data_IF_218845005348
#
_entry.id   IF_218845005348
#
_cell.length_a   1.000
_cell.length_b   1.000
_cell.length_c   1.000
_cell.angle_alpha   90.00
_cell.angle_beta   90.00
_cell.angle_gamma   90.00
#
_symmetry.space_group_name_H-M   'P 1'
#
loop_
_entity.id
_entity.type
_entity.pdbx_description
1 polymer ?
#
# COMPACT_ATOMS: atom_id res chain seq x y z
N UNK A 1 -28.87 77.14 -18.96
CA UNK A 1 -28.88 77.58 -20.44
C UNK A 1 -28.80 76.21 -21.50
N UNK A 2 -29.87 76.13 -22.03
CA UNK A 2 -29.57 75.83 -23.84
C UNK A 2 -28.70 74.42 -24.08
N UNK A 3 -29.63 73.26 -24.12
CA UNK A 3 -30.28 72.41 -25.18
C UNK A 3 -29.41 72.36 -26.16
N UNK A 4 -29.17 70.43 -26.44
CA UNK A 4 -29.73 69.79 -27.99
C UNK A 4 -30.08 68.87 -27.77
N UNK A 5 -31.05 68.22 -28.55
CA UNK A 5 -31.92 67.07 -28.53
C UNK A 5 -30.96 66.41 -30.10
N UNK A 6 -31.42 65.24 -30.39
CA UNK A 6 -31.66 64.16 -31.25
C UNK A 6 -29.99 64.02 -31.93
N UNK A 7 -30.48 62.22 -32.35
CA UNK A 7 -31.37 61.82 -33.11
C UNK A 7 -30.87 60.28 -32.85
N UNK A 8 -32.36 59.38 -33.02
CA UNK A 8 -31.87 58.06 -33.49
C UNK A 8 -32.08 57.64 -34.94
N UNK A 9 -31.45 56.65 -35.59
CA UNK A 9 -32.02 55.33 -35.39
C UNK A 9 -31.28 54.26 -35.57
N UNK A 10 -31.06 52.50 -35.24
CA UNK A 10 -30.94 51.42 -35.86
C UNK A 10 -29.93 51.40 -37.00
N UNK A 11 -29.00 50.44 -37.02
CA UNK A 11 -28.07 49.45 -37.49
C UNK A 11 -27.53 48.31 -36.79
N UNK A 12 -28.16 47.07 -36.56
CA UNK A 12 -27.28 46.27 -37.05
C UNK A 12 -26.15 45.05 -35.50
N UNK A 13 -26.32 44.13 -35.29
CA UNK A 13 -25.67 43.03 -35.01
C UNK A 13 -25.39 42.61 -33.34
N UNK A 14 -26.26 41.15 -33.21
CA UNK A 14 -25.83 39.96 -32.66
C UNK A 14 -25.01 40.11 -31.27
N UNK A 15 -25.72 38.85 -30.94
CA UNK A 15 -25.19 38.09 -29.88
C UNK A 15 -24.11 38.60 -28.40
N UNK A 16 -24.38 38.99 -27.40
CA UNK A 16 -23.21 38.40 -26.12
C UNK A 16 -24.32 37.51 -25.09
N UNK A 17 -24.69 36.04 -25.53
CA UNK A 17 -25.11 35.61 -24.59
C UNK A 17 -23.80 34.08 -24.33
N UNK A 18 -23.22 34.61 -23.82
CA UNK A 18 -22.09 33.90 -23.04
C UNK A 18 -20.72 34.23 -22.25
N UNK A 19 -21.13 34.46 -20.88
CA UNK A 19 -19.69 34.17 -20.25
C UNK A 19 -19.98 34.24 -18.74
N UNK A 20 -20.18 33.55 -18.49
CA UNK A 20 -20.03 32.80 -17.31
C UNK A 20 -18.34 32.22 -17.18
N UNK A 21 -17.50 32.98 -16.75
CA UNK A 21 -16.48 32.50 -16.23
C UNK A 21 -16.23 31.52 -15.19
N UNK A 22 -16.22 30.33 -16.01
CA UNK A 22 -16.32 29.05 -14.69
C UNK A 22 -14.57 29.26 -14.16
N UNK A 23 -14.77 29.80 -12.13
CA UNK A 23 -13.21 29.85 -12.02
C UNK A 23 -12.66 28.40 -12.45
N UNK A 24 -11.38 28.30 -12.70
CA UNK A 24 -10.63 27.08 -12.68
C UNK A 24 -10.80 26.52 -11.31
N UNK A 25 -11.85 25.30 -11.02
CA UNK A 25 -11.48 24.37 -9.72
C UNK A 25 -10.14 24.19 -10.00
N UNK A 26 -10.13 24.69 -8.36
CA UNK A 26 -8.59 24.20 -7.62
C UNK A 26 -8.58 22.40 -7.97
N UNK A 27 -7.77 21.66 -8.76
CA UNK A 27 -7.87 20.34 -8.38
C UNK A 27 -7.06 20.33 -7.34
N UNK A 28 -7.40 19.49 -6.31
CA UNK A 28 -6.62 19.67 -4.94
C UNK A 28 -5.81 18.86 -4.59
N UNK A 29 -4.72 19.11 -3.88
CA UNK A 29 -3.36 18.31 -3.85
C UNK A 29 -3.48 16.98 -4.05
N UNK A 30 -4.66 16.03 -3.20
CA UNK A 30 -5.25 14.98 -2.78
C UNK A 30 -5.66 14.42 -3.98
N UNK A 31 -6.05 14.68 -5.17
CA UNK A 31 -6.28 14.04 -6.44
C UNK A 31 -4.73 13.87 -7.44
N UNK A 32 -4.31 14.48 -7.54
CA UNK A 32 -2.85 14.57 -7.59
C UNK A 32 -1.99 12.84 -6.55
N UNK A 33 -1.96 13.13 -5.48
CA UNK A 33 -1.65 11.80 -4.86
C UNK A 33 -1.92 10.12 -4.89
N UNK A 34 -3.49 10.70 -5.37
CA UNK A 34 -4.05 9.59 -5.83
C UNK A 34 -3.59 8.70 -6.66
N UNK A 35 -2.95 9.71 -7.78
CA UNK A 35 -3.63 9.56 -9.37
C UNK A 35 -1.53 8.61 -9.37
N UNK A 36 -0.94 9.39 -8.37
CA UNK A 36 0.64 8.98 -8.20
C UNK A 36 0.57 7.15 -7.63
N UNK A 37 -0.51 7.22 -6.90
CA UNK A 37 -0.31 5.64 -5.87
C UNK A 37 -0.97 4.59 -6.91
N UNK A 38 -1.88 5.37 -8.10
CA UNK A 38 -2.86 3.88 -8.93
C UNK A 38 -1.36 3.90 -9.83
N UNK A 39 -0.27 4.57 -10.46
CA UNK A 39 0.73 4.17 -10.81
C UNK A 39 1.45 3.27 -10.36
N UNK A 40 1.77 2.96 -9.37
CA UNK A 40 2.11 1.98 -8.55
C UNK A 40 1.78 0.96 -8.28
N UNK A 41 0.53 0.81 -7.99
CA UNK A 41 -0.51 -0.42 -7.84
C UNK A 41 -0.66 -0.88 -9.17
N UNK A 42 -0.66 -0.16 -10.38
CA UNK A 42 -0.83 -0.69 -11.31
C UNK A 42 0.59 -1.04 -12.18
N UNK A 43 1.68 -0.95 -12.14
CA UNK A 43 2.92 -1.52 -12.70
C UNK A 43 3.75 -2.04 -11.72
N UNK A 44 2.90 -2.57 -10.16
CA UNK A 44 3.35 -3.59 -8.74
C UNK A 44 4.72 -3.08 -8.53
N UNK A 45 4.74 -2.10 -8.47
CA UNK A 45 5.96 -0.88 -7.72
C UNK A 45 5.82 -0.17 -6.16
N UNK A 46 6.98 0.04 -5.79
CA UNK A 46 6.88 0.44 -4.32
C UNK A 46 6.88 1.94 -4.50
N UNK A 47 6.67 3.14 -4.06
CA UNK A 47 6.98 4.44 -3.93
C UNK A 47 6.97 4.83 -2.65
N UNK A 48 8.05 5.64 -2.95
CA UNK A 48 8.39 6.63 -1.37
C UNK A 48 7.93 8.10 -1.57
N UNK A 49 7.94 8.32 0.53
CA UNK A 49 6.77 8.63 0.93
C UNK A 49 7.71 10.37 0.69
N UNK A 50 8.76 10.50 -0.11
CA UNK A 50 9.18 11.78 -0.85
C UNK A 50 8.63 12.01 -2.44
N UNK A 51 8.86 10.60 -3.32
CA UNK A 51 8.66 10.35 -4.23
C UNK A 51 6.79 10.96 -4.49
N UNK A 52 5.82 10.58 -3.23
CA UNK A 52 4.70 10.89 -3.41
C UNK A 52 4.10 11.79 -3.33
N UNK A 53 5.04 12.58 -2.73
CA UNK A 53 4.48 14.29 -2.12
C UNK A 53 5.13 15.07 -3.33
N UNK A 54 5.99 14.84 -3.68
CA UNK A 54 6.36 15.54 -5.32
C UNK A 54 5.97 15.63 -6.11
N UNK A 55 5.33 13.66 -6.78
CA UNK A 55 4.62 13.88 -8.10
C UNK A 55 3.02 13.84 -7.96
N UNK A 56 2.91 14.17 -6.56
CA UNK A 56 1.13 13.99 -6.26
C UNK A 56 0.77 15.64 -6.70
N UNK A 57 2.51 16.78 -6.00
CA UNK A 57 1.99 17.91 -6.26
C UNK A 57 2.10 18.25 -7.97
N UNK A 58 3.25 17.91 -8.56
CA UNK A 58 3.06 17.83 -9.97
C UNK A 58 2.05 17.26 -10.89
N UNK A 59 1.50 16.66 -10.43
CA UNK A 59 -0.34 16.18 -10.82
C UNK A 59 -1.12 17.04 -10.53
N UNK A 60 -1.18 17.29 -9.07
CA UNK A 60 -2.54 17.85 -8.73
C UNK A 60 -2.76 19.50 -8.74
N UNK A 61 -1.48 19.76 -9.32
CA UNK A 61 -1.19 21.58 -9.28
C UNK A 61 -1.23 21.48 -10.92
N UNK A 62 -1.85 20.57 -11.90
CA UNK A 62 -1.59 20.51 -13.73
C UNK A 62 -0.24 20.52 -14.19
N UNK A 63 0.72 20.93 -13.38
CA UNK A 63 2.13 20.83 -14.09
C UNK A 63 2.35 19.69 -14.83
N UNK A 64 2.15 18.98 -14.96
CA UNK A 64 2.17 17.16 -15.67
C UNK A 64 1.09 16.57 -15.74
N UNK A 65 0.49 16.01 -16.64
CA UNK A 65 -0.43 15.33 -16.56
C UNK A 65 0.00 13.91 -16.11
N UNK A 66 -0.99 12.61 -15.79
CA UNK A 66 -1.16 11.33 -14.99
C UNK A 66 -0.45 10.72 -16.08
N UNK A 67 -0.50 10.68 -16.94
CA UNK A 67 -0.15 9.93 -19.08
C UNK A 67 0.89 10.30 -18.80
N UNK A 68 1.56 11.78 -18.71
CA UNK A 68 3.10 11.89 -19.05
C UNK A 68 4.07 11.93 -17.92
N UNK A 69 3.67 11.65 -16.39
CA UNK A 69 4.50 10.97 -15.69
C UNK A 69 4.24 9.49 -15.93
N UNK A 70 3.27 8.34 -15.66
CA UNK A 70 3.86 7.23 -16.51
C UNK A 70 4.31 7.09 -17.32
N UNK A 71 4.23 7.60 -18.30
CA UNK A 71 5.08 7.58 -19.54
C UNK A 71 6.72 7.58 -18.97
N UNK A 72 7.01 8.50 -18.35
CA UNK A 72 8.30 8.75 -18.22
C UNK A 72 9.00 7.77 -16.80
N UNK A 73 8.00 7.06 -15.92
CA UNK A 73 8.77 6.34 -15.02
C UNK A 73 8.51 4.76 -15.80
N UNK A 74 7.72 4.49 -17.31
CA UNK A 74 7.76 3.24 -18.37
C UNK A 74 9.01 3.46 -18.87
N UNK A 75 9.66 4.48 -19.53
CA UNK A 75 10.63 5.01 -19.82
C UNK A 75 12.12 4.77 -19.12
N UNK A 76 11.55 4.87 -18.17
CA UNK A 76 13.15 4.77 -17.00
C UNK A 76 13.27 3.11 -16.37
N UNK A 77 12.53 2.09 -17.43
CA UNK A 77 12.34 0.41 -17.39
C UNK A 77 12.32 -0.19 -18.02
N UNK A 78 13.51 0.28 -19.05
CA UNK A 78 13.17 -0.53 -20.20
C UNK A 78 13.19 -2.26 -19.82
N UNK A 79 13.83 -2.94 -19.36
CA UNK A 79 13.88 -4.30 -18.97
C UNK A 79 12.89 -4.79 -18.07
N UNK A 80 11.93 -4.04 -17.80
CA UNK A 80 10.50 -4.25 -17.09
C UNK A 80 9.16 -4.07 -17.51
N UNK A 81 9.54 -2.64 -18.88
CA UNK A 81 7.90 -2.07 -19.65
C UNK A 81 8.48 -1.60 -20.99
N UNK A 82 9.83 -0.93 -21.29
CA UNK A 82 9.84 -0.11 -22.49
C UNK A 82 10.07 -1.17 -23.56
N UNK A 83 10.77 -2.10 -23.34
CA UNK A 83 11.64 -3.03 -23.69
C UNK A 83 10.52 -4.01 -24.74
N UNK A 84 9.17 -4.64 -23.97
CA UNK A 84 8.24 -5.38 -23.92
C UNK A 84 7.80 -4.65 -25.20
N UNK A 85 7.02 -6.09 -26.65
CA UNK A 85 6.02 -4.72 -27.09
C UNK A 85 4.66 -4.36 -26.73
N UNK A 86 3.95 -3.93 -27.36
CA UNK A 86 2.67 -3.35 -26.88
C UNK A 86 1.77 -4.37 -26.24
N UNK A 87 1.59 -5.75 -27.16
CA UNK A 87 0.66 -6.43 -26.57
C UNK A 87 1.51 -7.23 -25.22
N UNK A 88 2.74 -7.39 -25.08
CA UNK A 88 3.40 -7.83 -24.01
C UNK A 88 3.37 -6.78 -22.45
N UNK A 89 3.62 -5.69 -23.11
CA UNK A 89 3.15 -4.42 -21.68
C UNK A 89 1.58 -4.93 -21.35
N UNK A 90 0.55 -4.72 -22.45
CA UNK A 90 -0.70 -4.74 -21.91
C UNK A 90 -1.13 -5.84 -21.21
N UNK A 91 -0.96 -6.85 -21.44
CA UNK A 91 -1.17 -8.35 -20.70
C UNK A 91 -0.44 -8.13 -19.47
N UNK A 92 0.77 -7.66 -18.98
CA UNK A 92 1.44 -7.87 -17.73
C UNK A 92 0.95 -6.87 -16.99
N UNK A 93 0.36 -5.12 -17.21
CA UNK A 93 -0.11 -4.25 -16.55
C UNK A 93 -1.81 -4.27 -16.49
N UNK A 94 -2.21 -5.48 -17.00
CA UNK A 94 -3.66 -5.78 -16.99
C UNK A 94 -3.81 -7.15 -15.83
N UNK A 95 -2.62 -7.82 -15.49
CA UNK A 95 -2.49 -8.83 -14.95
C UNK A 95 -2.34 -8.27 -13.84
N UNK A 96 -1.59 -7.56 -13.34
CA UNK A 96 -1.24 -6.54 -12.02
C UNK A 96 -1.74 -5.50 -11.52
N UNK A 97 -2.75 -4.78 -12.24
CA UNK A 97 -3.84 -3.75 -12.22
C UNK A 97 -5.56 -4.86 -11.80
N UNK A 98 -5.69 -5.43 -12.53
CA UNK A 98 -6.73 -6.73 -12.64
C UNK A 98 -6.95 -7.31 -11.44
N UNK A 99 -5.42 -8.27 -11.28
CA UNK A 99 -5.42 -9.15 -10.48
C UNK A 99 -5.99 -10.51 -11.10
N UNK A 100 -6.35 -10.55 -12.55
CA UNK A 100 -6.45 -11.75 -13.67
C UNK A 100 -6.10 -11.38 -14.84
N UNK A 101 -6.01 -12.64 -15.52
CA UNK A 101 -5.47 -12.54 -17.00
C UNK A 101 -6.51 -11.72 -17.81
N UNK A 102 -6.05 -10.88 -18.66
CA UNK A 102 -6.84 -10.71 -19.92
C UNK A 102 -7.68 -11.20 -20.68
N UNK A 103 -8.89 -11.18 -21.49
CA UNK A 103 -9.76 -11.80 -22.54
C UNK A 103 -9.02 -11.11 -23.90
N UNK A 104 -9.20 -11.92 -25.03
CA UNK A 104 -9.20 -10.77 -26.22
C UNK A 104 -9.33 -9.95 -26.20
N UNK A 105 -10.80 -9.68 -25.90
CA UNK A 105 -11.59 -8.69 -26.22
C UNK A 105 -10.87 -7.16 -25.06
N UNK A 106 -10.68 -7.41 -24.31
CA UNK A 106 -9.71 -6.49 -23.44
C UNK A 106 -8.61 -6.22 -23.90
N UNK A 107 -7.37 -7.13 -24.36
CA UNK A 107 -6.32 -7.29 -25.15
C UNK A 107 -6.39 -5.95 -26.43
N UNK A 108 -7.71 -6.68 -27.04
CA UNK A 108 -7.93 -5.43 -28.65
C UNK A 108 -8.21 -4.38 -28.35
N UNK A 109 -9.09 -3.97 -27.57
CA UNK A 109 -9.44 -3.02 -26.88
C UNK A 109 -8.34 -1.74 -26.55
N UNK A 110 -7.49 -2.13 -25.66
CA UNK A 110 -5.98 -1.35 -25.31
C UNK A 110 -5.15 -1.66 -26.54
N UNK A 111 -4.93 -2.48 -27.31
CA UNK A 111 -4.44 -2.32 -29.05
C UNK A 111 -4.80 -1.41 -29.82
N UNK A 112 -6.00 -1.32 -29.89
CA UNK A 112 -7.13 -0.52 -30.81
C UNK A 112 -6.78 0.85 -30.45
N UNK A 113 -6.70 1.20 -29.48
CA UNK A 113 -6.90 2.70 -28.55
C UNK A 113 -5.54 2.97 -28.88
N UNK A 114 -4.03 2.24 -28.57
CA UNK A 114 -2.88 2.60 -29.40
C UNK A 114 -3.26 3.10 -30.54
N UNK A 115 -3.05 2.26 -31.50
CA UNK A 115 -3.15 1.92 -32.77
C UNK A 115 -3.80 3.21 -33.24
N UNK A 116 -5.33 3.55 -33.02
CA UNK A 116 -6.05 4.27 -33.92
C UNK A 116 -6.09 5.84 -33.41
N UNK A 117 -5.48 5.82 -31.83
CA UNK A 117 -5.71 7.78 -31.28
C UNK A 117 -4.70 7.60 -30.86
N UNK A 118 -2.77 6.97 -31.51
CA UNK A 118 -1.43 7.29 -30.93
C UNK A 118 -1.10 7.37 -29.46
N UNK A 119 -2.54 6.57 -28.32
CA UNK A 119 -1.71 6.94 -27.40
C UNK A 119 -0.76 6.16 -26.67
N UNK A 120 0.34 6.78 -25.86
CA UNK A 120 1.51 6.57 -25.66
C UNK A 120 1.06 5.60 -24.50
N UNK A 121 1.93 4.46 -23.79
CA UNK A 121 1.60 3.21 -22.89
C UNK A 121 1.37 4.04 -21.41
N UNK A 122 1.87 5.21 -21.60
CA UNK A 122 1.11 6.26 -20.40
C UNK A 122 -0.19 6.70 -20.02
N UNK A 123 -0.74 6.70 -21.38
CA UNK A 123 -1.95 7.22 -21.56
C UNK A 123 -3.17 5.53 -21.10
N UNK A 124 -2.39 4.85 -22.02
CA UNK A 124 -3.28 3.01 -21.44
C UNK A 124 -3.07 3.04 -20.47
N UNK A 125 -2.30 2.97 -19.55
CA UNK A 125 -2.15 2.86 -18.18
C UNK A 125 -2.96 3.55 -17.12
N UNK A 126 -3.22 5.08 -17.72
CA UNK A 126 -4.35 5.39 -17.16
C UNK A 126 -5.73 4.81 -17.66
N UNK A 127 -6.25 5.04 -18.77
CA UNK A 127 -7.50 4.13 -19.61
C UNK A 127 -7.83 2.91 -18.48
N UNK A 128 -7.03 1.95 -18.81
CA UNK A 128 -6.75 0.67 -17.70
C UNK A 128 -7.24 1.04 -16.38
N UNK A 129 -7.05 2.04 -15.50
CA UNK A 129 -6.83 2.43 -14.10
C UNK A 129 -8.56 2.61 -14.06
N UNK A 130 -8.81 3.63 -15.05
CA UNK A 130 -10.38 4.35 -15.26
C UNK A 130 -11.41 3.25 -15.84
N UNK A 131 -11.03 1.88 -16.85
CA UNK A 131 -11.98 1.12 -16.58
C UNK A 131 -12.16 0.32 -15.79
N UNK A 132 -10.86 0.02 -14.59
CA UNK A 132 -11.05 -1.25 -13.59
C UNK A 132 -11.85 -0.57 -12.70
N UNK A 133 -11.80 1.00 -12.64
CA UNK A 133 -12.56 1.80 -11.77
C UNK A 133 -13.96 1.89 -11.92
N UNK A 134 -14.66 1.88 -13.11
CA UNK A 134 -15.69 2.03 -13.38
C UNK A 134 -16.54 0.41 -13.61
N UNK A 135 -15.64 -0.19 -13.90
CA UNK A 135 -15.91 -1.75 -14.57
C UNK A 135 -16.94 -2.62 -12.89
N UNK A 136 -17.75 -3.17 -14.04
CA UNK A 136 -19.18 -4.11 -13.29
C UNK A 136 -18.73 -5.39 -13.24
N UNK A 137 -17.92 -5.73 -13.60
CA UNK A 137 -17.75 -7.30 -13.71
C UNK A 137 -17.02 -7.56 -12.33
N UNK A 138 -17.63 -8.97 -11.99
CA UNK A 138 -17.39 -10.09 -10.65
C UNK A 138 -16.11 -10.30 -10.47
N UNK A 139 -15.34 -10.63 -11.70
CA UNK A 139 -13.46 -10.56 -11.49
C UNK A 139 -12.91 -9.32 -11.07
N UNK A 140 -13.42 -8.36 -11.17
CA UNK A 140 -12.49 -7.00 -11.19
C UNK A 140 -12.85 -6.35 -9.49
N UNK A 141 -14.13 -6.98 -8.66
CA UNK A 141 -14.25 -6.58 -7.64
C UNK A 141 -13.71 -6.49 -6.28
N UNK A 142 -12.68 -7.57 -6.76
CA UNK A 142 -11.12 -7.74 -5.83
C UNK A 142 -9.87 -6.74 -5.97
N UNK A 143 -9.88 -6.64 -7.82
CA UNK A 143 -8.66 -5.52 -7.77
C UNK A 143 -9.45 -3.87 -7.67
N UNK A 144 -10.78 -3.71 -7.67
CA UNK A 144 -11.24 -2.46 -7.20
C UNK A 144 -11.07 -2.22 -5.70
N UNK A 145 -11.51 -3.25 -4.60
CA UNK A 145 -10.75 -2.96 -3.65
C UNK A 145 -9.85 -2.74 -3.20
N UNK A 146 -8.39 -3.35 -3.56
CA UNK A 146 -7.50 -2.77 -3.54
C UNK A 146 -7.22 -1.64 -3.81
N UNK A 147 -7.40 -1.13 -5.47
CA UNK A 147 -7.23 0.38 -5.47
C UNK A 147 -8.21 1.33 -4.35
N UNK A 148 -9.01 1.14 -4.38
CA UNK A 148 -9.80 2.09 -3.62
C UNK A 148 -8.95 2.18 -1.80
N UNK A 149 -8.40 1.12 -1.73
CA UNK A 149 -6.68 1.31 -0.43
C UNK A 149 -6.00 2.17 -1.19
N UNK A 150 -5.62 1.66 -2.14
CA UNK A 150 -4.25 2.40 -2.77
C UNK A 150 -4.85 4.26 -2.82
N UNK A 151 -6.10 4.14 -3.20
CA UNK A 151 -6.57 5.88 -3.50
C UNK A 151 -7.03 6.62 -2.26
N UNK A 152 -6.87 6.10 -0.79
CA UNK A 152 -7.23 6.72 0.74
C UNK A 152 -6.00 7.58 0.75
N UNK A 153 -6.79 8.74 0.99
CA UNK A 153 -5.86 10.04 1.31
C UNK A 153 -6.29 10.14 2.77
N UNK A 154 -5.28 9.82 3.75
CA UNK A 154 -5.63 10.22 4.91
C UNK A 154 -5.41 11.48 5.40
N UNK A 155 -6.33 11.86 6.09
CA UNK A 155 -6.84 13.37 6.74
C UNK A 155 -6.03 13.58 8.12
N UNK A 156 -5.66 14.47 8.32
CA UNK A 156 -4.84 14.48 9.61
C UNK A 156 -5.19 14.14 10.65
N UNK A 157 -3.93 13.67 11.67
CA UNK A 157 -4.68 12.40 12.72
C UNK A 157 -5.14 11.36 12.53
N UNK A 158 -5.19 10.83 10.78
CA UNK A 158 -6.57 9.84 10.73
C UNK A 158 -5.32 8.73 10.36
N UNK A 159 -5.44 7.35 11.50
CA UNK A 159 -4.28 6.29 11.22
C UNK A 159 -5.10 5.55 10.51
N UNK A 160 -4.34 4.51 9.75
CA UNK A 160 -4.60 3.08 9.47
C UNK A 160 -5.47 2.36 10.36
N UNK A 161 -5.91 0.97 9.80
CA UNK A 161 -6.21 0.10 10.99
C UNK A 161 -5.66 -0.66 11.89
N UNK A 162 -5.71 -0.85 13.27
CA UNK A 162 -4.53 -1.50 14.43
C UNK A 162 -3.94 -2.56 13.52
N UNK A 163 -4.89 -3.17 12.78
CA UNK A 163 -3.62 -4.37 12.16
C UNK A 163 -2.33 -3.85 11.41
N UNK A 164 -2.25 -2.81 10.58
CA UNK A 164 -1.58 -2.11 9.33
C UNK A 164 -0.16 -2.02 11.42
N UNK A 165 -1.04 -1.30 12.24
CA UNK A 165 0.00 -0.35 13.72
C UNK A 165 0.69 -1.45 14.35
N UNK A 166 -0.18 -2.43 14.46
CA UNK A 166 0.27 -3.70 15.40
C UNK A 166 1.25 -4.74 14.46
N UNK A 167 1.54 -5.10 13.15
CA UNK A 167 2.57 -5.22 12.24
C UNK A 167 3.56 -4.64 11.98
N UNK A 168 3.48 -3.08 12.42
CA UNK A 168 4.83 -2.09 12.39
C UNK A 168 5.46 -2.24 13.43
N UNK A 169 4.48 -2.03 14.53
CA UNK A 169 5.45 -2.39 16.18
C UNK A 169 5.87 -3.48 16.42
N UNK A 170 5.44 -4.88 15.86
CA UNK A 170 5.92 -6.07 16.40
C UNK A 170 7.47 -6.12 15.52
N UNK A 171 7.74 -5.39 14.15
CA UNK A 171 8.57 -5.22 13.32
C UNK A 171 10.31 -4.92 14.01
N UNK A 172 9.57 -3.21 15.03
CA UNK A 172 9.77 -2.41 15.48
C UNK A 172 11.25 -3.44 16.94
N UNK A 173 9.54 -3.79 17.70
CA UNK A 173 9.90 -4.92 18.65
C UNK A 173 10.79 -5.44 18.72
N UNK A 174 10.88 -6.39 17.40
CA UNK A 174 11.31 -8.06 17.29
C UNK A 174 13.11 -7.73 16.78
N UNK A 175 13.01 -6.53 15.95
CA UNK A 175 14.13 -6.55 14.83
C UNK A 175 15.07 -5.48 15.50
N UNK A 176 14.32 -3.92 16.07
CA UNK A 176 15.23 -2.82 16.20
C UNK A 176 15.36 -3.19 17.33
N UNK A 177 14.76 -4.03 18.34
CA UNK A 177 14.89 -4.11 20.28
C UNK A 177 13.85 -2.75 20.79
N UNK A 178 13.21 -2.20 19.88
CA UNK A 178 12.75 -0.40 21.02
C UNK A 178 11.07 -0.34 19.77
N UNK A 179 10.14 0.19 20.54
CA UNK A 179 8.58 1.02 20.06
C UNK A 179 9.13 1.70 18.90
N UNK A 180 8.28 1.46 17.81
CA UNK A 180 7.98 2.63 16.82
C UNK A 180 7.58 3.88 17.49
N UNK A 181 8.58 4.88 16.87
CA UNK A 181 8.30 5.86 17.19
C UNK A 181 6.97 6.45 16.47
N UNK A 182 5.87 7.94 16.92
CA UNK A 182 4.35 7.96 16.19
C UNK A 182 4.64 8.40 14.73
N UNK A 183 5.79 8.88 14.54
CA UNK A 183 5.87 9.48 13.10
C UNK A 183 6.57 8.36 11.98
N UNK A 184 6.79 7.39 12.76
CA UNK A 184 7.22 5.94 12.18
C UNK A 184 6.22 5.09 12.01
N UNK A 185 5.39 4.98 12.66
CA UNK A 185 4.05 4.26 12.98
C UNK A 185 3.18 5.07 11.99
N UNK A 186 2.73 6.51 12.03
CA UNK A 186 1.79 6.96 10.75
C UNK A 186 2.39 6.38 9.59
N UNK A 187 3.98 6.38 9.32
CA UNK A 187 3.82 6.69 7.99
C UNK A 187 3.95 4.98 7.59
N UNK A 188 4.81 3.97 8.39
CA UNK A 188 5.07 2.47 7.90
C UNK A 188 3.56 1.94 7.98
N UNK A 189 2.72 2.27 8.89
CA UNK A 189 1.46 1.55 8.65
C UNK A 189 0.38 2.02 7.54
N UNK A 190 0.74 3.18 7.16
CA UNK A 190 0.01 3.60 5.97
C UNK A 190 0.90 3.19 4.57
N UNK A 191 1.85 3.14 4.66
CA UNK A 191 2.66 2.31 3.33
C UNK A 191 1.89 0.96 3.75
N UNK A 192 1.63 0.46 4.54
CA UNK A 192 0.79 -1.36 4.54
C UNK A 192 -0.67 -0.70 4.20
N UNK A 193 -1.05 0.00 4.18
CA UNK A 193 -2.69 -0.31 4.19
C UNK A 193 -2.67 0.41 2.34
N UNK A 194 -1.94 0.88 1.79
CA UNK A 194 -1.45 1.37 0.15
C UNK A 194 -1.61 -0.11 -0.37
N UNK A 195 -1.50 -0.96 0.48
CA UNK A 195 -1.35 -2.42 -0.13
C UNK A 195 0.15 -2.91 -0.11
N UNK A 196 1.28 -1.98 0.39
CA UNK A 196 2.14 -2.93 -0.01
C UNK A 196 2.60 -4.21 0.95
N UNK A 197 2.99 -4.50 0.96
CA UNK A 197 3.66 -5.92 1.49
C UNK A 197 4.64 -5.42 3.06
N UNK A 198 4.71 -6.66 3.78
CA UNK A 198 5.26 -6.41 5.22
C UNK A 198 7.06 -6.69 4.58
N UNK A 199 7.36 -7.77 3.55
CA UNK A 199 8.63 -8.01 3.07
C UNK A 199 8.88 -6.81 2.36
N UNK A 200 8.11 -6.13 1.45
CA UNK A 200 8.07 -4.76 1.04
C UNK A 200 8.64 -3.47 2.38
N UNK A 201 8.01 -3.42 3.19
CA UNK A 201 8.24 -2.70 4.25
C UNK A 201 9.39 -3.18 4.94
N UNK A 202 10.03 -4.68 5.19
CA UNK A 202 11.29 -4.95 6.17
C UNK A 202 12.42 -4.68 4.90
N UNK A 203 12.27 -4.94 3.79
CA UNK A 203 13.43 -4.72 2.69
C UNK A 203 13.45 -3.23 2.61
N UNK A 204 12.71 -2.25 3.36
CA UNK A 204 13.23 -0.65 2.97
C UNK A 204 13.89 -0.63 4.63
N UNK A 205 13.01 -1.22 5.86
CA UNK A 205 14.01 -1.05 6.92
C UNK A 205 14.84 -1.38 7.26
N UNK A 206 15.45 -2.62 6.65
CA UNK A 206 16.18 -3.25 6.76
C UNK A 206 17.73 -2.50 6.10
N UNK A 207 17.52 -1.20 5.10
CA UNK A 207 18.78 -0.41 4.86
C UNK A 207 18.84 0.36 6.03
N UNK A 208 18.12 0.53 7.35
CA UNK A 208 18.74 1.50 8.24
C UNK A 208 19.78 0.29 9.07
N UNK A 209 20.13 1.69 10.09
CA UNK A 209 21.07 0.57 11.00
C UNK A 209 20.32 0.07 12.27
N UNK A 210 19.05 0.28 12.39
CA UNK A 210 18.40 -0.14 13.37
C UNK A 210 17.93 -1.66 13.23
N UNK A 211 17.57 -1.58 11.95
CA UNK A 211 17.19 -3.17 11.12
C UNK A 211 18.66 -4.17 10.62
N UNK A 212 19.88 -3.65 11.00
CA UNK A 212 20.95 -4.55 10.64
C UNK A 212 20.72 -5.96 10.57
N UNK A 213 19.61 -6.28 11.61
CA UNK A 213 19.63 -7.77 12.20
C UNK A 213 18.93 -8.48 10.80
N UNK A 214 18.01 -7.81 10.25
CA UNK A 214 16.85 -8.11 9.78
C UNK A 214 16.92 -9.73 8.81
N UNK A 215 18.25 -9.62 8.22
CA UNK A 215 18.23 -11.13 7.73
C UNK A 215 18.70 -12.20 8.77
N UNK A 216 19.04 -11.81 10.13
CA UNK A 216 19.43 -13.14 10.88
C UNK A 216 18.12 -13.18 11.72
N UNK A 217 17.32 -14.06 10.68
CA UNK A 217 16.15 -14.62 11.30
C UNK A 217 16.46 -15.68 12.47
N UNK A 218 17.72 -16.37 12.50
CA UNK A 218 18.11 -17.61 13.85
C UNK A 218 18.39 -16.58 15.29
N UNK A 219 18.82 -15.54 15.30
CA UNK A 219 18.92 -14.63 16.35
C UNK A 219 17.05 -13.94 16.83
N UNK A 220 16.90 -13.62 15.25
CA UNK A 220 15.26 -13.41 15.91
C UNK A 220 14.44 -14.17 16.88
N UNK A 221 14.35 -15.46 16.27
CA UNK A 221 14.23 -16.63 16.94
C UNK A 221 14.65 -16.42 18.24
N UNK A 222 15.95 -16.65 18.27
CA UNK A 222 16.43 -16.57 19.90
C UNK A 222 15.76 -15.71 20.79
N UNK A 223 15.47 -14.57 20.11
CA UNK A 223 14.92 -13.28 20.69
C UNK A 223 13.47 -13.65 21.00
N UNK A 224 12.24 -13.61 20.33
CA UNK A 224 11.18 -14.29 20.34
C UNK A 224 11.01 -15.74 21.51
N UNK A 225 11.67 -16.67 21.07
CA UNK A 225 11.90 -17.87 21.83
C UNK A 225 12.80 -17.84 23.17
N UNK A 226 13.20 -17.43 23.41
CA UNK A 226 14.25 -17.43 24.48
C UNK A 226 15.75 -18.40 23.81
N UNK A 227 16.81 -18.16 25.11
CA UNK A 227 17.97 -19.19 24.88
C UNK A 227 17.82 -20.62 24.76
N UNK A 228 16.65 -21.08 25.39
CA UNK A 228 16.28 -22.68 26.11
C UNK A 228 15.73 -23.61 24.84
N UNK A 229 15.54 -23.05 23.84
CA UNK A 229 14.86 -23.99 22.66
C UNK A 229 16.27 -23.15 21.65
N UNK A 230 17.60 -24.41 21.38
CA UNK A 230 17.97 -23.60 20.18
C UNK A 230 17.82 -23.91 18.68
N UNK A 231 17.38 -23.23 18.03
CA UNK A 231 17.17 -23.96 16.41
C UNK A 231 18.12 -24.52 15.96
N UNK A 232 17.80 -26.01 15.93
CA UNK A 232 18.79 -26.48 14.88
C UNK A 232 18.70 -26.95 13.42
N UNK A 233 20.19 -27.07 12.93
CA UNK A 233 20.01 -26.54 11.24
C UNK A 233 19.12 -27.64 10.00
N UNK A 234 18.28 -28.23 10.76
CA UNK A 234 17.67 -29.05 9.73
C UNK A 234 16.66 -28.16 10.07
N UNK A 235 15.94 -27.19 11.21
CA UNK A 235 14.87 -26.79 11.26
C UNK A 235 14.98 -25.04 10.78
N UNK A 236 16.41 -24.60 11.39
CA UNK A 236 16.67 -23.32 10.15
C UNK A 236 16.85 -23.89 8.82
N UNK A 237 17.16 -24.62 8.09
CA UNK A 237 17.09 -24.91 6.61
C UNK A 237 15.61 -24.94 6.02
N UNK A 238 14.86 -25.43 7.04
CA UNK A 238 13.24 -25.77 6.44
C UNK A 238 12.89 -24.66 6.77
N UNK A 239 13.03 -23.49 7.47
CA UNK A 239 12.10 -22.35 7.78
C UNK A 239 12.90 -21.30 6.71
N UNK A 240 14.34 -21.64 6.25
CA UNK A 240 14.54 -20.88 4.97
C UNK A 240 14.33 -21.31 3.51
N UNK A 241 13.53 -22.46 3.27
CA UNK A 241 13.21 -23.41 2.29
C UNK A 241 12.19 -22.59 2.50
N UNK A 242 10.74 -22.74 3.46
CA UNK A 242 9.46 -22.41 3.68
C UNK A 242 9.59 -20.47 2.82
N UNK A 243 10.47 -20.35 3.40
CA UNK A 243 11.30 -18.63 3.40
C UNK A 243 11.37 -18.14 1.61
N UNK A 244 11.39 -19.42 0.52
CA UNK A 244 12.00 -19.26 -0.64
C UNK A 244 13.82 -19.04 -0.70
N UNK A 245 14.55 -19.67 0.55
CA UNK A 245 15.72 -19.14 0.41
C UNK A 245 15.83 -17.76 0.87
N UNK A 246 14.97 -16.76 0.84
CA UNK A 246 15.36 -15.42 1.36
C UNK A 246 15.22 -15.49 2.86
N UNK A 247 16.05 -14.41 3.31
CA UNK A 247 16.28 -14.29 4.82
C UNK A 247 15.47 -13.42 5.03
N UNK A 248 15.09 -12.40 4.64
CA UNK A 248 14.31 -11.57 4.99
C UNK A 248 13.12 -11.91 5.27
N UNK A 249 12.35 -12.86 3.87
CA UNK A 249 11.40 -13.67 4.21
C UNK A 249 11.33 -14.66 5.40
N UNK A 250 12.46 -15.08 5.76
CA UNK A 250 12.63 -16.21 6.68
C UNK A 250 12.41 -15.46 8.04
N UNK A 251 13.14 -14.12 8.10
CA UNK A 251 12.58 -13.30 9.59
C UNK A 251 11.08 -12.99 9.64
N UNK A 252 10.32 -12.90 8.51
CA UNK A 252 8.83 -12.82 8.20
C UNK A 252 7.92 -13.91 9.04
N UNK A 253 8.01 -15.26 8.19
CA UNK A 253 8.00 -16.54 8.89
C UNK A 253 7.86 -16.40 10.07
N UNK A 254 9.31 -16.45 10.68
CA UNK A 254 9.71 -16.35 11.96
C UNK A 254 8.81 -15.72 13.18
N UNK A 255 8.45 -14.42 12.67
CA UNK A 255 7.72 -13.72 13.19
C UNK A 255 6.47 -14.17 13.23
N UNK A 256 5.69 -14.19 12.42
CA UNK A 256 4.56 -14.59 11.93
C UNK A 256 4.15 -16.42 13.15
N UNK A 257 5.18 -16.78 12.97
CA UNK A 257 4.81 -18.14 13.59
C UNK A 257 4.28 -17.95 15.02
N UNK A 258 5.29 -16.69 15.18
CA UNK A 258 5.23 -17.03 17.04
C UNK A 258 4.23 -16.33 17.34
N UNK A 259 4.16 -14.79 16.07
CA UNK A 259 2.51 -14.24 16.67
C UNK A 259 0.99 -15.28 16.32
N UNK A 260 1.06 -16.04 15.80
CA UNK A 260 0.60 -16.75 15.79
C UNK A 260 0.11 -17.63 16.65
N UNK A 261 1.15 -18.25 17.19
CA UNK A 261 1.57 -19.34 18.09
C UNK A 261 1.56 -20.06 17.05
N UNK A 262 1.36 -20.62 15.58
CA UNK A 262 1.49 -21.90 15.31
C UNK A 262 3.28 -21.96 14.88
N UNK A 263 3.30 -23.54 15.05
CA UNK A 263 5.02 -24.14 14.82
C UNK A 263 5.36 -24.36 13.70
N UNK A 264 6.19 -23.37 13.62
CA UNK A 264 6.99 -22.96 12.61
C UNK A 264 8.18 -24.56 11.95
N UNK A 265 7.87 -25.54 12.68
CA UNK A 265 8.19 -26.69 12.60
C UNK A 265 7.60 -27.65 12.85
N UNK A 266 6.51 -28.42 12.22
CA UNK A 266 5.82 -29.47 12.48
C UNK A 266 5.06 -29.32 13.88
N UNK A 267 4.07 -30.26 13.71
CA UNK A 267 2.69 -30.06 15.04
C UNK A 267 3.44 -30.36 16.68
N UNK A 268 4.46 -30.75 17.40
CA UNK A 268 4.55 -31.32 18.28
C UNK A 268 5.58 -30.09 19.06
N UNK A 269 6.14 -29.17 19.21
CA UNK A 269 6.56 -27.43 19.52
C UNK A 269 5.95 -26.28 19.40
N UNK A 270 4.97 -26.25 20.26
CA UNK A 270 3.90 -25.25 20.16
C UNK A 270 5.16 -24.11 20.89
N UNK A 271 4.73 -22.14 20.20
CA UNK A 271 5.30 -21.42 20.93
C UNK A 271 4.66 -21.02 22.46
N UNK A 272 5.91 -21.37 23.59
CA UNK A 272 5.65 -20.51 25.12
C UNK A 272 4.20 -19.70 24.57
N UNK A 273 3.26 -19.98 25.07
CA UNK A 273 2.38 -18.71 25.73
C UNK A 273 2.46 -17.97 26.55
N UNK A 274 3.32 -17.86 27.30
CA UNK A 274 3.86 -16.93 28.33
C UNK A 274 4.92 -15.79 27.43
N UNK A 275 5.46 -16.43 26.54
CA UNK A 275 6.12 -15.26 25.40
C UNK A 275 5.50 -15.06 24.94
N UNK A 276 4.25 -15.57 24.04
CA UNK A 276 3.41 -14.68 23.31
C UNK A 276 2.50 -13.30 24.31
N UNK A 277 2.40 -14.20 25.44
CA UNK A 277 1.71 -13.04 26.28
C UNK A 277 2.76 -11.71 26.30
N UNK A 278 3.97 -11.95 27.08
CA UNK A 278 4.94 -11.27 27.38
C UNK A 278 5.05 -10.08 25.77
N UNK A 279 4.80 -10.66 24.83
CA UNK A 279 5.29 -9.91 23.24
C UNK A 279 4.20 -8.76 23.44
N UNK A 280 2.58 -9.81 23.30
CA UNK A 280 1.71 -8.65 22.92
C UNK A 280 1.52 -7.73 24.12
N UNK A 281 1.66 -8.19 25.28
CA UNK A 281 2.07 -7.07 26.37
C UNK A 281 2.47 -5.99 25.67
N UNK A 282 4.02 -5.86 25.68
CA UNK A 282 4.89 -5.35 25.08
C UNK A 282 4.42 -4.64 24.18
N UNK A 283 4.11 -5.08 22.84
CA UNK A 283 2.81 -4.59 21.69
C UNK A 283 2.02 -3.37 22.04
N UNK A 284 1.07 -4.15 23.06
CA UNK A 284 -0.07 -3.49 23.33
C UNK A 284 0.63 -1.47 24.16
N UNK A 285 1.20 -1.95 25.03
CA UNK A 285 2.06 -1.26 25.62
C UNK A 285 2.94 0.03 24.89
N UNK A 286 3.84 -0.59 23.78
CA UNK A 286 3.97 0.39 22.35
C UNK A 286 3.04 1.21 21.62
N UNK A 287 1.92 0.71 21.89
CA UNK A 287 1.33 0.78 21.13
C UNK A 287 -0.34 1.97 21.68
N UNK A 288 -0.05 2.09 23.15
CA UNK A 288 -0.98 2.66 24.01
C UNK A 288 -2.23 2.38 24.01
N UNK A 289 -2.25 1.14 24.01
CA UNK A 289 -3.57 0.28 24.33
C UNK A 289 -4.00 0.35 26.17
N UNK A 290 -5.49 0.39 26.04
CA UNK A 290 -5.85 0.21 27.71
C UNK A 290 -5.08 -1.04 27.51
N UNK A 291 -4.73 -1.78 29.01
CA UNK A 291 -4.35 -3.36 29.10
C UNK A 291 -5.80 -3.50 30.06
N UNK A 292 -6.80 -4.18 29.51
CA UNK A 292 -8.01 -4.51 30.45
C UNK A 292 -7.37 -6.09 30.44
N UNK A 293 -6.98 -6.53 31.20
CA UNK A 293 -6.71 -8.19 31.39
C UNK A 293 -8.62 -8.86 31.46
N UNK A 294 -8.46 -9.15 30.35
CA UNK A 294 -9.83 -10.53 30.29
C UNK A 294 -8.95 -11.74 30.14
N UNK A 295 -9.08 -12.43 31.52
CA UNK A 295 -9.02 -13.77 31.70
C UNK A 295 -9.99 -14.47 31.09
N UNK A 296 -10.64 -15.02 30.11
CA UNK A 296 -11.35 -16.72 29.89
C UNK A 296 -10.91 -17.89 30.44
N UNK A 297 -11.51 -18.50 31.40
CA UNK A 297 -11.23 -19.59 31.35
C UNK A 297 -12.03 -20.99 30.71
N UNK A 298 -11.14 -21.40 29.68
CA UNK A 298 -12.40 -22.39 28.67
C UNK A 298 -13.27 -23.48 29.62
N UNK A 299 -13.95 -23.91 29.73
CA UNK A 299 -15.31 -24.81 30.33
C UNK A 299 -14.34 -25.76 30.35
N UNK A 300 -13.37 -26.38 30.37
CA UNK A 300 -12.77 -27.54 29.92
C UNK A 300 -11.04 -27.79 30.74
N UNK A 301 -11.02 -26.88 31.60
CA UNK A 301 -9.94 -26.79 33.13
C UNK A 301 -8.63 -26.92 31.64
N UNK A 302 -8.76 -26.18 30.79
CA UNK A 302 -7.58 -25.61 30.07
C UNK A 302 -7.09 -24.31 30.14
N UNK A 303 -5.75 -24.25 30.42
CA UNK A 303 -4.80 -23.42 30.44
C UNK A 303 -5.42 -22.01 30.23
N UNK A 304 -5.53 -20.76 30.93
CA UNK A 304 -5.82 -19.81 30.70
C UNK A 304 -5.83 -18.96 29.28
N UNK A 305 -6.89 -19.07 28.14
CA UNK A 305 -6.46 -18.62 27.03
C UNK A 305 -7.05 -16.79 27.40
N UNK A 306 -5.72 -15.83 27.32
CA UNK A 306 -6.41 -14.71 26.93
C UNK A 306 -6.79 -14.40 25.59
N UNK A 307 -8.05 -13.77 25.44
CA UNK A 307 -8.42 -13.06 24.00
C UNK A 307 -7.88 -11.60 24.30
N UNK A 308 -7.15 -10.89 24.35
CA UNK A 308 -7.50 -8.95 24.29
C UNK A 308 -8.24 -8.93 23.32
N UNK A 309 -9.37 -8.41 23.78
CA UNK A 309 -10.50 -7.60 23.33
C UNK A 309 -9.55 -5.60 23.43
N UNK A 310 -8.93 -5.41 21.87
CA UNK A 310 -8.35 -4.28 22.43
C UNK A 310 -9.43 -3.21 22.06
N UNK A 311 -9.83 -2.46 22.79
CA UNK A 311 -10.72 -0.92 22.58
C UNK A 311 -9.93 -0.03 22.10
N UNK A 312 -9.33 0.36 21.12
CA UNK A 312 -8.14 1.91 20.47
C UNK A 312 -9.16 2.92 21.19
N UNK A 313 -8.88 3.49 21.98
CA UNK A 313 -8.73 4.82 22.68
C UNK A 313 -7.45 5.78 22.42
N UNK A 314 -7.69 6.20 21.03
CA UNK A 314 -6.51 7.18 20.74
C UNK A 314 -7.20 8.74 21.45
N UNK A 315 -6.10 9.49 22.04
CA UNK A 315 -6.32 10.43 22.83
C UNK A 315 -5.74 12.16 21.66
#
# INVERSE_FOLDING_TARGET
MRRCCNSKPYWMILLCRHFIRALPIRRQPTAGLKMYWRYFYAVGAIATADGVTYWGNVIGSGTNTFANVAQKFIDTRPAKFAALNDSEFINKIYVQLFTHAPNEVAVNHYLGAMAEQQLSRGAVLSMMIDDLRTSTAESDSAAQQKLAKVEHVYGPGEMPTAEHQETVAALYLSIAGRGVDASGLEAWSKFLASGASEYDLLKILAKSGEFSGAEDYVKLYYTLHGNQRPLSEMESQAILLRAGNDKLQASLVVLEAFRTGESLIGSNNPVSVSKIFEFNHALATSLGYKTIPQLDVSQDGGNPSAMLTATATIR
#
